data_IF_825498893051
#
_entry.id   IF_825498893051
#
_cell.length_a   1.000
_cell.length_b   1.000
_cell.length_c   1.000
_cell.angle_alpha   90.00
_cell.angle_beta   90.00
_cell.angle_gamma   90.00
#
_symmetry.space_group_name_H-M   'P 1'
#
loop_
_entity.id
_entity.type
_entity.pdbx_description
1 polymer ?
#
# COMPACT_ATOMS: atom_id res chain seq x y z
N UNK A 1 11.20 41.38 -0.85
CA UNK A 1 12.26 40.69 -1.10
C UNK A 1 12.26 39.45 -0.43
N UNK A 2 12.22 38.30 -0.60
CA UNK A 2 11.21 36.93 0.37
C UNK A 2 12.51 36.55 0.34
N UNK A 3 13.17 35.93 1.76
CA UNK A 3 14.03 35.32 2.32
C UNK A 3 13.79 33.74 1.65
N UNK A 4 14.63 33.43 1.10
CA UNK A 4 14.88 31.60 0.60
C UNK A 4 15.05 30.93 2.43
N UNK A 5 14.45 30.42 2.70
CA UNK A 5 14.65 29.55 3.67
C UNK A 5 15.60 28.14 3.35
N UNK A 6 16.82 28.36 3.31
CA UNK A 6 17.84 27.68 3.17
C UNK A 6 17.35 26.04 3.86
N UNK A 7 16.24 25.28 3.53
CA UNK A 7 16.43 23.93 3.96
C UNK A 7 17.31 23.39 5.05
N UNK A 8 16.87 23.15 6.10
CA UNK A 8 18.44 22.58 7.01
C UNK A 8 18.56 21.32 5.95
N UNK A 9 20.27 21.03 5.77
CA UNK A 9 20.53 20.20 5.67
C UNK A 9 20.35 18.87 6.32
N UNK A 10 19.24 17.97 6.26
CA UNK A 10 19.63 16.62 6.79
C UNK A 10 20.53 15.47 7.11
N UNK A 11 21.32 15.86 8.06
CA UNK A 11 22.23 14.76 8.53
C UNK A 11 21.78 13.18 8.59
N UNK A 12 22.22 12.52 7.63
CA UNK A 12 22.66 11.00 7.63
C UNK A 12 22.94 10.58 9.09
N UNK A 13 22.10 9.84 9.03
CA UNK A 13 21.75 8.99 10.42
C UNK A 13 22.61 7.30 9.84
N UNK A 14 24.04 7.14 10.64
CA UNK A 14 24.72 5.89 9.62
C UNK A 14 24.33 4.84 10.74
N UNK A 15 23.75 4.81 11.71
CA UNK A 15 23.72 4.36 12.89
C UNK A 15 22.12 3.66 12.70
N UNK A 16 20.85 4.48 11.93
CA UNK A 16 19.86 3.77 11.13
C UNK A 16 20.38 2.71 10.48
N UNK A 17 21.02 3.54 9.17
CA UNK A 17 21.44 2.34 7.98
C UNK A 17 21.86 1.64 8.22
N UNK A 18 23.12 1.20 9.28
CA UNK A 18 24.03 0.11 9.84
C UNK A 18 22.48 -0.81 10.26
N UNK A 19 22.20 -0.27 10.91
CA UNK A 19 20.79 -1.11 12.12
C UNK A 19 19.97 -2.41 10.84
N UNK A 20 19.42 -1.03 9.44
CA UNK A 20 18.80 -1.86 8.16
C UNK A 20 19.53 -2.68 7.65
N UNK A 21 21.00 -2.46 7.07
CA UNK A 21 21.82 -3.57 6.54
C UNK A 21 22.20 -4.85 7.23
N UNK A 22 21.84 -4.43 8.97
CA UNK A 22 22.61 -5.97 9.61
C UNK A 22 21.12 -6.89 9.57
N UNK A 23 20.16 -5.95 9.15
CA UNK A 23 18.76 -6.97 9.18
C UNK A 23 18.92 -7.01 7.80
N UNK A 24 19.98 -7.50 7.06
CA UNK A 24 19.77 -7.73 5.51
C UNK A 24 18.57 -7.00 4.57
N UNK A 25 18.55 -5.34 4.94
CA UNK A 25 17.95 -4.66 4.06
C UNK A 25 19.41 -4.09 3.16
N UNK A 26 18.81 -3.85 1.95
CA UNK A 26 20.06 -2.82 1.27
C UNK A 26 19.30 -1.14 1.75
N UNK A 27 20.16 -0.63 1.73
CA UNK A 27 20.38 1.29 1.35
C UNK A 27 20.65 1.75 0.17
N UNK A 28 19.47 2.22 -0.37
CA UNK A 28 20.13 2.92 -1.87
C UNK A 28 19.46 4.44 -1.76
N UNK A 29 21.13 5.12 -1.82
CA UNK A 29 21.17 6.36 -2.21
C UNK A 29 21.23 7.15 -3.70
N UNK A 30 20.34 7.22 -4.41
CA UNK A 30 20.36 7.78 -5.84
C UNK A 30 19.38 9.10 -5.93
N UNK A 31 19.56 9.96 -7.06
CA UNK A 31 18.82 11.06 -7.43
C UNK A 31 16.83 10.35 -7.65
N UNK A 32 16.98 11.12 -7.75
CA UNK A 32 14.93 10.78 -7.69
C UNK A 32 14.25 10.43 -8.99
N UNK A 33 14.93 10.77 -10.04
CA UNK A 33 14.64 10.28 -11.14
C UNK A 33 14.90 8.73 -11.46
N UNK A 34 16.26 8.35 -11.24
CA UNK A 34 16.57 7.38 -10.90
C UNK A 34 16.14 6.05 -9.91
N UNK A 35 15.65 7.07 -9.25
CA UNK A 35 14.24 6.00 -7.84
C UNK A 35 13.20 5.86 -8.30
N UNK A 36 13.11 6.38 -9.75
CA UNK A 36 11.39 6.62 -10.16
C UNK A 36 11.00 5.13 -11.13
N UNK A 37 12.55 6.09 -12.19
CA UNK A 37 12.66 4.74 -13.18
C UNK A 37 12.96 3.16 -12.64
N UNK A 38 13.89 3.11 -11.52
CA UNK A 38 13.54 2.00 -10.69
C UNK A 38 12.30 1.29 -10.31
N UNK A 39 11.29 1.59 -9.78
CA UNK A 39 10.10 1.56 -8.86
C UNK A 39 9.23 1.06 -10.51
N UNK A 40 9.27 1.96 -11.37
CA UNK A 40 8.57 1.70 -12.76
C UNK A 40 8.79 0.20 -13.21
N UNK A 41 10.31 0.20 -13.13
CA UNK A 41 10.55 -1.28 -13.89
C UNK A 41 10.35 -2.51 -13.26
N UNK A 42 10.22 -2.11 -11.52
CA UNK A 42 9.92 -3.71 -11.47
C UNK A 42 8.39 -3.12 -10.85
N UNK A 43 7.47 -2.31 -10.82
CA UNK A 43 5.59 -2.57 -11.86
C UNK A 43 5.95 -3.44 -12.81
N UNK A 44 6.53 -2.97 -13.80
CA UNK A 44 6.26 -3.29 -14.89
C UNK A 44 6.93 -4.92 -15.17
N UNK A 45 8.08 -5.28 -14.39
CA UNK A 45 8.42 -6.63 -14.25
C UNK A 45 7.60 -7.07 -13.50
N UNK A 46 7.12 -7.32 -12.69
CA UNK A 46 5.88 -7.52 -11.72
C UNK A 46 6.67 -8.43 -10.23
N UNK A 47 7.87 -7.78 -9.98
CA UNK A 47 8.84 -8.07 -9.05
C UNK A 47 8.08 -7.18 -7.65
N UNK A 48 8.14 -8.13 -6.58
CA UNK A 48 7.58 -7.95 -5.41
C UNK A 48 8.67 -6.64 -4.95
N UNK A 49 9.08 -5.53 -4.29
CA UNK A 49 9.40 -4.33 -3.70
C UNK A 49 8.66 -3.71 -2.43
N UNK A 50 9.54 -3.74 -1.35
CA UNK A 50 8.77 -2.13 -0.60
C UNK A 50 9.80 -1.25 -0.32
N UNK A 51 9.48 0.16 -0.94
CA UNK A 51 10.25 0.78 -1.30
C UNK A 51 9.94 2.09 0.28
N UNK A 52 10.56 2.74 0.98
CA UNK A 52 10.45 3.85 1.87
C UNK A 52 11.28 5.11 1.11
N UNK A 53 10.41 6.38 0.55
CA UNK A 53 10.62 7.06 -0.35
C UNK A 53 10.28 8.83 -0.03
N UNK A 54 10.86 9.74 -0.26
CA UNK A 54 10.64 10.70 -0.34
C UNK A 54 9.27 11.10 -0.73
N UNK A 55 8.57 11.55 0.07
CA UNK A 55 7.14 11.92 -0.42
C UNK A 55 6.98 12.44 -1.92
N UNK A 56 7.59 13.16 -2.84
CA UNK A 56 7.47 13.63 -3.53
C UNK A 56 8.05 12.67 -4.61
N UNK A 57 8.47 11.57 -4.35
CA UNK A 57 9.03 10.63 -5.12
C UNK A 57 8.23 9.40 -5.17
N UNK A 58 7.26 9.36 -4.32
CA UNK A 58 6.11 8.71 -3.70
C UNK A 58 4.95 9.16 -4.98
N UNK A 59 5.01 10.55 -4.89
CA UNK A 59 3.69 11.39 -5.62
C UNK A 59 3.69 11.01 -7.39
N UNK A 60 4.97 11.02 -7.46
CA UNK A 60 5.57 10.97 -9.14
C UNK A 60 5.30 9.76 -9.83
N UNK A 61 5.60 8.49 -8.89
CA UNK A 61 5.40 6.96 -9.17
C UNK A 61 3.85 6.87 -9.13
N UNK A 62 3.00 7.53 -8.26
CA UNK A 62 1.46 7.62 -8.21
C UNK A 62 0.56 7.98 -9.25
N UNK A 63 1.25 9.14 -9.88
CA UNK A 63 1.10 9.87 -10.93
C UNK A 63 1.09 9.06 -12.10
N UNK A 64 2.03 8.85 -12.13
CA UNK A 64 2.50 7.55 -13.61
C UNK A 64 1.08 6.62 -13.18
N UNK A 65 1.30 5.84 -12.55
CA UNK A 65 0.73 4.89 -12.26
C UNK A 65 -0.71 4.89 -12.26
N UNK A 66 -1.44 5.57 -11.43
CA UNK A 66 -2.54 5.76 -11.03
C UNK A 66 -3.50 6.92 -12.16
N UNK A 67 -3.65 6.35 -13.42
CA UNK A 67 -4.25 7.31 -14.67
C UNK A 67 -6.46 6.81 -14.23
N UNK A 68 -6.45 7.92 -14.73
CA UNK A 68 -8.50 7.95 -14.64
C UNK A 68 -8.87 6.57 -14.89
N UNK A 69 -8.34 5.91 -16.03
CA UNK A 69 -8.31 4.47 -16.54
C UNK A 69 -8.56 3.72 -15.60
N UNK A 70 -6.77 3.53 -15.03
CA UNK A 70 -6.83 2.48 -13.96
C UNK A 70 -7.62 2.57 -12.58
N UNK A 71 -7.44 3.48 -12.31
CA UNK A 71 -8.86 4.14 -10.94
C UNK A 71 -9.97 3.20 -11.39
N UNK A 72 -10.34 3.99 -12.38
CA UNK A 72 -11.79 3.39 -12.61
C UNK A 72 -12.25 1.59 -12.67
N UNK A 73 -10.82 0.99 -13.90
CA UNK A 73 -10.66 -0.15 -13.78
C UNK A 73 -10.74 -0.86 -12.34
N UNK A 74 -10.02 -0.82 -11.77
CA UNK A 74 -9.94 -1.30 -10.28
C UNK A 74 -10.81 -0.42 -9.14
N UNK A 75 -11.70 -0.21 -9.76
CA UNK A 75 -13.11 0.56 -8.83
C UNK A 75 -12.69 1.28 -7.37
N UNK A 76 -11.27 1.98 -7.55
CA UNK A 76 -10.97 2.77 -6.19
C UNK A 76 -12.57 4.09 -5.89
N UNK A 77 -12.38 3.69 -5.24
CA UNK A 77 -13.38 5.44 -4.42
C UNK A 77 -12.70 6.23 -3.39
N UNK A 78 -13.15 7.69 -3.71
CA UNK A 78 -12.49 8.45 -2.12
C UNK A 78 -12.74 7.79 -1.21
N UNK A 79 -11.86 7.72 0.02
CA UNK A 79 -12.63 7.40 0.79
C UNK A 79 -13.53 8.75 1.62
N UNK A 80 -14.65 8.37 2.02
CA UNK A 80 -15.62 9.46 2.60
C UNK A 80 -15.28 9.84 4.09
N UNK A 81 -15.67 11.36 4.10
CA UNK A 81 -15.30 11.82 5.53
C UNK A 81 -15.69 11.17 6.99
N UNK A 82 -17.07 10.51 6.58
CA UNK A 82 -17.49 9.85 7.47
C UNK A 82 -16.71 8.11 8.10
N UNK A 83 -15.92 8.02 7.47
CA UNK A 83 -15.14 6.45 7.06
C UNK A 83 -14.18 6.60 7.39
N UNK A 84 -13.59 8.39 7.50
CA UNK A 84 -12.31 8.84 7.54
C UNK A 84 -12.18 8.83 9.77
N UNK A 85 -13.85 9.42 9.20
CA UNK A 85 -13.57 9.92 10.79
C UNK A 85 -14.71 8.75 12.02
N UNK A 86 -14.54 7.97 11.13
CA UNK A 86 -14.95 6.49 11.96
C UNK A 86 -13.62 5.91 12.46
N UNK A 87 -12.31 5.54 11.13
CA UNK A 87 -11.14 5.08 11.47
C UNK A 87 -10.43 5.60 12.41
N UNK A 88 -10.27 7.27 12.38
CA UNK A 88 -10.30 7.72 13.17
C UNK A 88 -10.25 7.65 14.78
N UNK A 89 -11.83 7.82 14.66
CA UNK A 89 -12.17 7.08 16.30
C UNK A 89 -11.86 5.98 17.06
N UNK A 90 -12.12 4.86 16.33
CA UNK A 90 -12.63 3.36 16.63
C UNK A 90 -10.05 3.31 16.63
N UNK A 91 -9.91 3.68 15.70
CA UNK A 91 -8.06 3.41 15.41
C UNK A 91 -7.29 4.38 15.99
N UNK A 92 -7.55 5.28 16.38
CA UNK A 92 -6.54 6.80 16.44
C UNK A 92 -5.78 6.69 14.96
N UNK A 93 -6.29 6.25 13.83
CA UNK A 93 -5.46 6.72 12.33
C UNK A 93 -5.74 7.73 11.57
N UNK A 94 -5.34 8.21 11.38
CA UNK A 94 -5.64 9.77 10.14
C UNK A 94 -5.53 8.86 8.76
N UNK A 95 -6.20 8.73 7.94
CA UNK A 95 -6.70 8.03 6.31
C UNK A 95 -7.11 8.76 5.56
N UNK A 96 -6.35 8.97 4.33
CA UNK A 96 -7.33 9.46 3.13
C UNK A 96 -7.17 8.86 1.79
N UNK A 97 -7.02 9.61 0.60
CA UNK A 97 -7.21 8.74 -0.45
C UNK A 97 -8.33 8.00 -1.15
N UNK A 98 -8.14 7.13 -1.14
CA UNK A 98 -8.74 6.34 -2.50
C UNK A 98 -8.88 5.01 -1.82
N UNK A 99 -10.05 4.45 -1.47
CA UNK A 99 -10.38 3.02 -1.26
C UNK A 99 -11.26 2.05 -1.96
N UNK A 100 -10.99 0.96 -2.07
CA UNK A 100 -12.10 -0.51 -2.62
C UNK A 100 -12.39 -1.60 -2.12
N UNK A 101 -13.85 -1.68 -1.81
CA UNK A 101 -14.00 -2.71 -1.33
C UNK A 101 -14.96 -3.64 -1.65
N UNK A 102 -14.49 -4.82 -1.10
CA UNK A 102 -14.50 -6.34 -1.64
C UNK A 102 -15.48 -7.00 -0.85
N UNK A 103 -16.74 -7.43 -1.26
CA UNK A 103 -17.33 -7.91 -0.51
C UNK A 103 -17.40 -9.66 -0.49
N UNK A 104 -17.91 -10.33 0.46
CA UNK A 104 -16.95 -11.67 0.97
C UNK A 104 -17.77 -12.57 0.14
N UNK A 105 -17.51 -13.04 -0.50
CA UNK A 105 -18.47 -14.63 -1.48
C UNK A 105 -19.38 -15.30 -0.97
N UNK A 106 -18.93 -15.39 0.38
CA UNK A 106 -20.22 -16.42 1.18
C UNK A 106 -20.76 -16.08 1.89
N UNK A 107 -20.29 -15.21 2.68
CA UNK A 107 -21.48 -14.41 3.54
C UNK A 107 -21.51 -13.27 3.38
N UNK A 108 -21.43 -12.61 2.74
CA UNK A 108 -21.51 -10.67 2.02
C UNK A 108 -21.05 -10.05 2.71
N UNK A 109 -20.23 -10.38 3.71
CA UNK A 109 -18.95 -9.45 4.78
C UNK A 109 -18.16 -8.59 3.75
N UNK A 110 -18.41 -6.86 4.40
CA UNK A 110 -17.40 -6.47 3.32
C UNK A 110 -16.02 -6.69 3.61
N UNK A 111 -15.39 -6.26 2.97
CA UNK A 111 -14.05 -6.20 3.39
C UNK A 111 -13.61 -4.69 2.77
N UNK A 112 -13.41 -3.81 3.47
CA UNK A 112 -12.51 -2.31 3.42
C UNK A 112 -11.60 -1.94 3.84
N UNK A 113 -11.27 -0.92 3.74
CA UNK A 113 -10.02 0.09 5.11
C UNK A 113 -10.23 -0.43 6.24
N UNK A 114 -11.85 -0.75 6.73
CA UNK A 114 -11.63 -0.89 7.61
C UNK A 114 -11.67 -2.07 8.58
N UNK A 115 -11.92 -3.29 7.95
CA UNK A 115 -10.97 -4.65 8.06
C UNK A 115 -9.85 -4.77 7.84
N UNK A 116 -9.53 -4.02 6.74
CA UNK A 116 -8.02 -4.30 6.61
C UNK A 116 -7.36 -3.65 7.61
N UNK A 117 -7.51 -2.66 8.64
CA UNK A 117 -6.93 -2.26 9.55
C UNK A 117 -7.34 -3.53 10.53
N UNK A 118 -8.28 -3.75 11.03
CA UNK A 118 -8.05 -4.64 11.67
C UNK A 118 -7.17 -6.32 11.55
N UNK A 119 -7.60 -6.46 10.34
CA UNK A 119 -6.45 -7.80 10.13
C UNK A 119 -4.84 -7.43 10.13
N UNK A 120 -4.76 -6.39 9.88
CA UNK A 120 -3.36 -6.00 10.36
C UNK A 120 -2.80 -5.71 11.82
N UNK A 121 -3.92 -5.56 12.60
CA UNK A 121 -3.96 -5.48 13.80
C UNK A 121 -3.42 -6.92 15.12
N UNK A 122 -4.76 -7.87 14.14
CA UNK A 122 -4.59 -9.06 14.57
C UNK A 122 -3.22 -9.81 13.99
N UNK A 123 -2.28 -9.51 12.65
CA UNK A 123 -1.42 -10.21 12.08
C UNK A 123 -0.33 -9.66 12.91
N UNK A 124 -0.49 -8.09 12.80
CA UNK A 124 0.90 -7.58 13.11
C UNK A 124 1.05 -6.51 14.49
N UNK A 125 -0.25 -6.63 15.44
CA UNK A 125 0.05 -5.98 16.50
C UNK A 125 -0.35 -4.52 15.79
N UNK A 126 -1.17 -4.16 17.01
CA UNK A 126 -1.72 -2.47 16.92
C UNK A 126 -0.42 -1.66 16.89
N UNK A 127 0.39 -1.82 17.60
CA UNK A 127 1.45 -0.51 17.98
C UNK A 127 2.43 -0.57 15.81
N UNK A 128 2.80 -1.59 15.86
CA UNK A 128 3.25 -1.76 14.12
C UNK A 128 2.73 -0.92 13.54
N UNK A 129 0.90 -1.64 13.38
CA UNK A 129 0.27 -1.02 12.14
C UNK A 129 0.01 0.67 12.80
N UNK A 130 0.08 1.37 13.86
CA UNK A 130 -0.17 2.40 14.45
C UNK A 130 1.02 3.06 14.21
N UNK A 131 2.43 2.60 13.95
CA UNK A 131 3.72 3.29 13.12
C UNK A 131 3.89 3.42 12.01
N UNK A 132 3.57 2.40 10.93
CA UNK A 132 3.39 2.26 10.07
C UNK A 132 2.39 3.98 9.26
N UNK A 133 1.02 3.89 9.96
CA UNK A 133 0.04 5.11 9.39
C UNK A 133 0.57 6.57 10.09
N UNK A 134 1.68 6.57 11.55
CA UNK A 134 2.17 7.73 11.78
C UNK A 134 3.66 7.70 10.84
N UNK A 135 3.89 7.37 9.68
CA UNK A 135 4.59 7.71 9.08
C UNK A 135 4.79 8.73 7.99
N UNK A 136 5.10 10.43 8.99
CA UNK A 136 4.84 11.78 8.19
C UNK A 136 6.22 11.73 7.09
N UNK A 137 7.37 11.26 7.52
CA UNK A 137 8.34 12.16 6.51
C UNK A 137 8.44 11.36 5.24
N UNK A 138 8.29 10.31 5.28
CA UNK A 138 8.74 9.42 4.35
C UNK A 138 7.35 8.25 3.71
N UNK A 139 6.99 8.02 2.64
CA UNK A 139 6.11 7.25 2.09
C UNK A 139 6.43 6.20 2.15
N UNK A 140 5.21 5.23 2.07
CA UNK A 140 6.03 3.64 1.86
C UNK A 140 5.26 3.24 0.80
N UNK A 141 6.08 2.35 -0.20
CA UNK A 141 5.51 2.01 -1.29
C UNK A 141 5.68 0.78 -1.41
N UNK A 142 4.15 0.11 -1.33
CA UNK A 142 4.61 -1.67 -1.72
C UNK A 142 4.29 -1.79 -3.31
N UNK A 143 5.20 -2.65 -3.68
CA UNK A 143 5.60 -2.81 -5.36
C UNK A 143 5.44 -4.59 -5.35
N UNK A 144 3.75 -5.08 -5.90
CA UNK A 144 3.20 -5.92 -6.18
C UNK A 144 3.34 -6.85 -4.78
N UNK A 145 2.37 -6.40 -3.97
CA UNK A 145 2.69 -6.81 -2.42
C UNK A 145 2.00 -8.08 -2.79
N UNK A 146 2.29 -9.12 -1.83
CA UNK A 146 1.69 -10.15 -1.52
C UNK A 146 0.68 -10.40 -0.19
N UNK A 147 -0.67 -9.98 -0.32
CA UNK A 147 -1.38 -9.54 0.38
C UNK A 147 -2.49 -10.63 0.63
N UNK A 148 -2.62 -11.62 1.86
CA UNK A 148 -3.35 -12.27 1.86
C UNK A 148 -4.78 -11.30 2.72
N UNK A 149 -6.00 -11.36 1.75
CA UNK A 149 -7.00 -10.62 2.46
C UNK A 149 -7.79 -11.89 3.02
N UNK A 150 -8.61 -11.48 4.57
CA UNK A 150 -9.35 -12.27 4.97
C UNK A 150 -10.82 -11.67 5.23
N UNK A 151 -11.67 -12.65 5.27
CA UNK A 151 -12.79 -12.35 5.81
C UNK A 151 -13.12 -12.45 7.25
N UNK A 152 -13.14 -11.34 8.19
CA UNK A 152 -12.84 -11.31 9.57
C UNK A 152 -14.39 -12.58 9.68
N UNK A 153 -15.55 -12.76 9.00
CA UNK A 153 -16.84 -12.91 9.59
C UNK A 153 -16.79 -14.80 9.85
N UNK A 154 -16.07 -14.98 8.22
CA UNK A 154 -16.33 -16.98 8.14
C UNK A 154 -14.91 -17.12 7.69
N UNK A 155 -13.68 -16.58 8.11
CA UNK A 155 -12.31 -16.95 7.61
C UNK A 155 -12.00 -17.11 6.28
N UNK A 156 -12.62 -17.36 5.45
CA UNK A 156 -12.54 -17.05 3.73
C UNK A 156 -11.03 -16.07 3.38
N UNK A 157 -10.05 -16.80 2.90
CA UNK A 157 -9.34 -16.13 2.06
C UNK A 157 -9.86 -15.74 0.78
N UNK A 158 -9.75 -14.26 0.59
CA UNK A 158 -10.22 -13.59 -0.86
C UNK A 158 -8.90 -13.23 -1.71
N UNK A 159 -8.84 -13.99 -2.52
CA UNK A 159 -8.17 -13.59 -3.74
C UNK A 159 -8.97 -12.91 -5.01
N UNK A 160 -7.76 -11.52 -5.04
CA UNK A 160 -8.99 -10.78 -6.32
C UNK A 160 -7.82 -11.46 -7.19
N UNK A 161 -8.63 -11.85 -8.51
CA UNK A 161 -7.70 -11.86 -9.59
C UNK A 161 -8.40 -10.46 -10.83
N UNK A 162 -7.82 -10.31 -11.29
CA UNK A 162 -7.66 -9.10 -12.42
C UNK A 162 -7.64 -9.96 -13.43
N UNK A 163 -9.04 -10.30 -14.41
CA UNK A 163 -8.78 -10.95 -15.22
C UNK A 163 -8.48 -9.62 -16.57
N UNK A 164 -7.32 -10.11 -17.40
CA UNK A 164 -7.43 -9.55 -18.66
C UNK A 164 -8.36 -9.63 -19.96
N UNK A 165 -9.09 -8.11 -19.61
CA UNK A 165 -10.35 -8.07 -20.42
C UNK A 165 -11.51 -8.40 -19.49
N UNK A 166 -12.39 -7.11 -19.01
CA UNK A 166 -13.60 -7.54 -18.44
C UNK A 166 -14.62 -8.69 -17.91
N UNK A 167 -14.15 -8.66 -16.57
CA UNK A 167 -14.92 -8.60 -15.01
C UNK A 167 -13.50 -8.78 -14.38
N UNK A 168 -14.45 -8.09 -13.30
CA UNK A 168 -13.97 -8.77 -11.52
C UNK A 168 -14.95 -9.75 -11.52
N UNK A 169 -14.66 -11.06 -11.92
CA UNK A 169 -14.55 -12.06 -11.43
C UNK A 169 -14.87 -12.67 -10.27
N UNK A 170 -15.63 -13.03 -9.30
CA UNK A 170 -14.83 -13.47 -7.94
C UNK A 170 -14.93 -14.97 -8.35
N UNK A 171 -13.24 -15.24 -8.60
CA UNK A 171 -13.03 -16.74 -8.25
C UNK A 171 -12.14 -16.83 -7.31
N UNK A 172 -13.19 -18.17 -7.01
CA UNK A 172 -12.80 -19.00 -5.30
C UNK A 172 -11.83 -19.84 -5.99
N UNK A 173 -10.95 -19.87 -5.11
CA UNK A 173 -9.49 -21.18 -5.23
C UNK A 173 -9.30 -21.52 -3.71
N UNK A 174 -9.39 -22.88 -3.46
CA UNK A 174 -8.76 -23.89 -2.66
C UNK A 174 -7.55 -24.44 -2.95
N UNK A 175 -6.64 -24.61 -2.06
CA UNK A 175 -5.23 -25.43 -2.62
C UNK A 175 -3.97 -24.39 -3.15
N UNK A 176 -2.69 -24.38 -2.17
CA UNK A 176 -1.59 -24.33 -2.42
C UNK A 176 -1.26 -24.20 -4.08
N UNK A 177 -1.09 -23.16 -4.52
CA UNK A 177 0.21 -22.88 -5.23
C UNK A 177 -0.07 -20.94 -5.64
N UNK A 178 0.97 -20.25 -4.98
CA UNK A 178 1.27 -19.06 -5.52
C UNK A 178 0.88 -19.10 -6.86
N UNK A 179 0.12 -17.66 -7.09
CA UNK A 179 0.37 -16.79 -8.28
C UNK A 179 -0.82 -15.58 -8.08
N UNK A 180 -0.41 -14.29 -8.30
CA UNK A 180 -1.83 -13.42 -8.40
C UNK A 180 -2.22 -12.96 -7.12
N UNK A 181 -2.01 -12.28 -5.91
CA UNK A 181 -2.48 -12.05 -5.00
C UNK A 181 -2.52 -10.46 -5.11
N UNK A 182 -3.85 -9.39 -4.82
CA UNK A 182 -4.23 -8.28 -5.48
C UNK A 182 -4.44 -7.60 -3.61
N UNK A 183 -3.80 -6.82 -3.28
CA UNK A 183 -4.05 -5.45 -2.57
C UNK A 183 -3.02 -4.61 -2.72
N UNK A 184 -3.60 -3.63 -1.84
CA UNK A 184 -2.87 -1.65 -2.15
C UNK A 184 -1.63 -1.91 -2.86
N UNK A 185 -1.12 -1.56 -3.94
CA UNK A 185 -0.02 -1.32 -4.51
C UNK A 185 -0.12 -1.18 -5.64
N UNK A 186 1.10 -1.05 -6.47
CA UNK A 186 1.37 -0.96 -7.69
C UNK A 186 1.04 -2.33 -8.40
N UNK A 187 0.13 -3.09 -9.16
CA UNK A 187 -0.09 -4.32 -9.80
C UNK A 187 0.08 -4.18 -10.87
N UNK A 188 0.50 -5.07 -11.75
CA UNK A 188 0.71 -5.32 -12.59
C UNK A 188 -0.76 -4.98 -13.65
#
# INVERSE_FOLDING_TARGET
METYNSSKVSHIDFNAIQTLVHQGKAVISSEDSALIEWAIKLIMEGRTATLYLKPTVFEAIRRWYWTPERIKLVGLKPISVEKAAQIKSDFSIDIDGYANNIDCPRCGHPYSTYEFIQQGFEEHGEEFVRAAFSFKRAAILAINPVQDTICRNCRLHILNTVEDGARIGNSYYYDYRCVEGNGYGCCR
#
